data_IF_271991621667
#
_entry.id   IF_271991621667
#
_cell.length_a   1.000
_cell.length_b   1.000
_cell.length_c   1.000
_cell.angle_alpha   90.00
_cell.angle_beta   90.00
_cell.angle_gamma   90.00
#
_symmetry.space_group_name_H-M   'P 1'
#
loop_
_entity.id
_entity.type
_entity.pdbx_description
1 polymer ?
#
# COMPACT_ATOMS: atom_id res chain seq x y z
N UNK A 1 -39.94 -86.12 21.51
CA UNK A 1 -38.57 -86.44 22.49
C UNK A 1 -37.48 -87.24 21.36
N UNK A 2 -36.49 -86.18 21.46
CA UNK A 2 -35.14 -86.60 21.70
C UNK A 2 -34.56 -87.29 20.32
N UNK A 3 -33.74 -86.55 19.51
CA UNK A 3 -32.30 -87.23 19.64
C UNK A 3 -31.51 -85.85 18.62
N UNK A 4 -30.65 -85.26 19.09
CA UNK A 4 -29.44 -84.32 18.39
C UNK A 4 -28.74 -85.54 18.17
N UNK A 5 -28.03 -84.91 16.82
CA UNK A 5 -27.08 -85.18 16.54
C UNK A 5 -26.12 -83.85 15.68
N UNK A 6 -25.14 -83.36 16.34
CA UNK A 6 -24.42 -82.34 15.99
C UNK A 6 -23.03 -82.82 14.78
N UNK A 7 -23.25 -81.20 13.53
CA UNK A 7 -21.71 -81.44 13.13
C UNK A 7 -21.90 -80.03 13.14
N UNK A 8 -20.52 -79.46 13.65
CA UNK A 8 -19.11 -78.28 13.85
C UNK A 8 -18.78 -78.29 12.01
N UNK A 9 -18.46 -77.30 11.59
CA UNK A 9 -17.47 -76.11 11.18
C UNK A 9 -17.88 -74.72 10.75
N UNK A 10 -16.87 -73.88 11.09
CA UNK A 10 -16.15 -72.78 10.87
C UNK A 10 -16.67 -72.37 9.16
N UNK A 11 -16.73 -71.21 9.15
CA UNK A 11 -16.31 -70.47 7.68
C UNK A 11 -16.71 -68.66 7.78
N UNK A 12 -15.05 -68.44 8.29
CA UNK A 12 -15.15 -67.04 8.28
C UNK A 12 -16.18 -65.95 7.97
N UNK A 13 -15.85 -64.87 9.08
CA UNK A 13 -16.21 -63.44 8.45
C UNK A 13 -15.50 -62.65 7.42
N UNK A 14 -16.08 -62.41 6.64
CA UNK A 14 -15.48 -61.62 5.43
C UNK A 14 -16.59 -59.67 6.07
N UNK A 15 -15.96 -59.44 6.70
CA UNK A 15 -15.89 -57.83 6.40
C UNK A 15 -14.80 -57.12 5.69
N UNK A 16 -15.99 -56.84 4.32
CA UNK A 16 -15.13 -56.05 3.48
C UNK A 16 -15.21 -54.02 4.19
N UNK A 17 -14.28 -54.16 3.69
CA UNK A 17 -13.68 -52.33 4.26
C UNK A 17 -14.42 -51.96 3.16
N UNK A 18 -14.54 -50.59 3.58
CA UNK A 18 -15.90 -49.82 2.76
C UNK A 18 -14.44 -49.10 2.43
N UNK A 19 -13.64 -48.79 1.02
CA UNK A 19 -12.95 -47.74 0.76
C UNK A 19 -13.28 -46.35 0.36
N UNK A 20 -13.47 -45.22 0.95
CA UNK A 20 -14.12 -43.97 0.08
C UNK A 20 -13.02 -43.33 -0.57
N UNK A 21 -12.28 -43.84 -1.58
CA UNK A 21 -11.67 -42.76 -2.40
C UNK A 21 -12.22 -42.54 -3.82
N UNK A 22 -13.31 -43.58 -4.22
CA UNK A 22 -13.59 -43.41 -5.79
C UNK A 22 -14.69 -42.25 -6.14
N UNK A 23 -14.95 -41.13 -5.57
CA UNK A 23 -16.01 -39.86 -5.61
C UNK A 23 -15.38 -38.75 -5.50
N UNK A 24 -14.04 -38.32 -5.74
CA UNK A 24 -13.62 -37.01 -5.86
C UNK A 24 -12.48 -37.33 -7.35
N UNK A 25 -12.93 -37.49 -8.19
CA UNK A 25 -12.64 -37.44 -9.48
C UNK A 25 -12.81 -36.59 -10.67
N UNK A 26 -13.71 -35.51 -10.88
CA UNK A 26 -14.08 -34.62 -11.85
C UNK A 26 -14.63 -33.27 -11.22
N UNK A 27 -13.97 -32.46 -10.69
CA UNK A 27 -14.28 -31.22 -10.84
C UNK A 27 -13.12 -29.82 -10.68
N UNK A 28 -11.76 -30.29 -10.04
CA UNK A 28 -11.10 -28.88 -9.73
C UNK A 28 -10.26 -28.69 -10.47
N UNK A 29 -11.04 -28.14 -11.83
CA UNK A 29 -9.91 -27.47 -13.04
C UNK A 29 -9.96 -26.23 -12.98
N UNK A 30 -10.52 -25.46 -12.52
CA UNK A 30 -10.80 -24.01 -12.44
C UNK A 30 -10.79 -23.30 -10.85
N UNK A 31 -10.04 -24.05 -9.88
CA UNK A 31 -10.17 -22.55 -8.83
C UNK A 31 -8.57 -22.42 -9.26
N UNK A 32 -8.40 -21.00 -9.32
CA UNK A 32 -7.27 -19.90 -9.45
C UNK A 32 -7.34 -20.32 -7.81
N UNK A 33 -5.98 -20.31 -7.94
CA UNK A 33 -4.98 -20.48 -6.14
C UNK A 33 -5.25 -19.25 -5.44
N UNK A 34 -5.46 -18.99 -4.53
CA UNK A 34 -5.42 -18.23 -3.53
C UNK A 34 -4.60 -17.18 -3.87
N UNK A 35 -3.99 -15.89 -4.18
CA UNK A 35 -2.96 -15.38 -4.66
C UNK A 35 -2.88 -15.21 -2.75
N UNK A 36 -1.97 -15.50 -2.56
CA UNK A 36 -1.44 -15.15 -1.11
C UNK A 36 -1.30 -13.46 -1.42
N UNK A 37 -1.62 -12.85 -0.19
CA UNK A 37 -1.30 -11.20 0.32
C UNK A 37 0.15 -11.02 -0.32
N UNK A 38 0.97 -11.58 -0.07
CA UNK A 38 2.50 -11.40 -0.48
C UNK A 38 2.78 -11.36 -2.17
N UNK A 39 1.84 -11.27 -2.92
CA UNK A 39 1.81 -11.30 -4.36
C UNK A 39 1.19 -10.10 -4.48
N UNK A 40 0.50 -9.35 -3.63
CA UNK A 40 0.06 -8.25 -4.31
C UNK A 40 0.26 -7.19 -4.52
N UNK A 41 0.79 -5.97 -5.92
CA UNK A 41 1.00 -4.96 -5.71
C UNK A 41 0.57 -4.10 -4.59
N UNK A 42 1.50 -3.15 -4.26
CA UNK A 42 1.35 -2.22 -3.21
C UNK A 42 -0.08 -1.65 -3.00
N UNK A 43 -0.30 -1.24 -4.66
CA UNK A 43 -2.15 -0.18 -4.79
C UNK A 43 -2.88 -1.16 -4.56
N UNK A 44 -2.37 -2.31 -4.70
CA UNK A 44 -4.01 -3.47 -5.07
C UNK A 44 -4.26 -3.64 -3.21
N UNK A 45 -2.76 -3.62 -2.77
CA UNK A 45 -2.91 -3.77 -1.02
C UNK A 45 -3.93 -2.44 -0.53
N UNK A 46 -3.39 -1.36 -0.96
CA UNK A 46 -4.12 0.29 -0.82
C UNK A 46 -5.14 0.24 -1.42
N UNK A 47 -5.82 -0.58 -2.61
CA UNK A 47 -7.07 -0.34 -2.97
C UNK A 47 -8.26 -0.66 -2.10
N UNK A 48 -7.75 -2.51 -2.06
CA UNK A 48 -8.68 -3.47 -1.30
C UNK A 48 -8.71 -2.52 0.35
N UNK A 49 -7.72 -2.15 0.89
CA UNK A 49 -8.02 -0.98 2.58
C UNK A 49 -8.70 -0.30 2.35
N UNK A 50 -8.83 0.41 1.30
CA UNK A 50 -9.31 1.64 1.35
C UNK A 50 -10.99 1.58 0.96
N UNK A 51 -11.23 0.28 0.36
CA UNK A 51 -12.58 0.61 -0.30
C UNK A 51 -13.97 0.80 0.72
N UNK A 52 -13.53 1.04 1.97
CA UNK A 52 -14.43 1.60 2.84
C UNK A 52 -14.17 2.80 3.78
N UNK A 53 -13.18 3.67 2.77
CA UNK A 53 -12.48 5.17 3.50
C UNK A 53 -13.54 5.57 2.69
N UNK A 54 -13.78 7.06 3.66
CA UNK A 54 -14.63 7.74 3.59
C UNK A 54 -16.07 7.62 3.85
N UNK A 55 -16.34 6.82 3.96
CA UNK A 55 -17.84 5.69 4.61
C UNK A 55 -18.38 6.35 5.51
N UNK A 56 -17.71 6.57 6.45
CA UNK A 56 -17.77 6.74 8.12
C UNK A 56 -17.61 8.16 8.26
N UNK A 57 -18.20 8.83 9.11
CA UNK A 57 -18.60 10.27 9.41
C UNK A 57 -16.83 11.22 9.65
N UNK A 58 -16.43 10.42 10.21
CA UNK A 58 -14.40 11.17 10.82
C UNK A 58 -13.72 10.54 9.95
N UNK A 59 -13.96 9.99 8.60
CA UNK A 59 -13.08 9.68 7.46
C UNK A 59 -12.60 10.53 7.05
N UNK A 60 -11.85 10.86 6.35
CA UNK A 60 -11.45 11.80 5.74
C UNK A 60 -11.77 11.58 4.14
N UNK A 61 -11.58 12.67 3.72
CA UNK A 61 -12.11 12.37 2.12
C UNK A 61 -10.43 12.03 1.47
N UNK A 62 -10.55 10.89 0.90
CA UNK A 62 -9.54 10.40 0.02
C UNK A 62 -9.68 10.37 -1.34
N UNK A 63 -8.31 11.02 -2.21
CA UNK A 63 -8.26 11.51 -3.95
C UNK A 63 -7.27 10.40 -4.11
N UNK A 64 -7.25 9.81 -5.49
CA UNK A 64 -5.84 8.97 -6.06
C UNK A 64 -5.97 7.98 -4.64
N UNK A 65 -6.90 7.19 -4.34
CA UNK A 65 -6.91 5.61 -3.71
C UNK A 65 -6.74 5.69 -2.42
N UNK A 66 -5.62 7.12 -1.90
CA UNK A 66 -4.78 6.94 -0.45
C UNK A 66 -4.40 8.52 -0.36
N UNK A 67 -4.85 9.28 -1.22
CA UNK A 67 -4.24 10.36 -0.44
C UNK A 67 -5.32 11.08 0.47
N UNK A 68 -5.06 11.73 1.69
CA UNK A 68 -6.45 12.31 2.00
C UNK A 68 -6.09 13.83 1.89
N UNK A 69 -7.39 14.63 2.19
CA UNK A 69 -7.33 15.88 1.58
C UNK A 69 -8.02 16.35 2.71
N UNK A 70 -8.04 17.81 2.72
CA UNK A 70 -8.63 18.79 4.05
C UNK A 70 -10.05 18.87 3.40
N UNK A 71 -11.15 18.55 3.74
CA UNK A 71 -12.56 18.34 4.20
C UNK A 71 -12.92 20.29 4.33
N UNK A 72 -12.36 20.83 4.83
CA UNK A 72 -12.45 21.89 5.16
C UNK A 72 -12.91 23.09 4.38
N UNK A 73 -13.95 24.29 4.89
CA UNK A 73 -14.20 25.54 3.74
C UNK A 73 -13.27 26.29 3.66
N UNK A 74 -11.86 25.95 3.50
CA UNK A 74 -10.57 26.95 3.19
C UNK A 74 -10.86 27.11 1.57
N UNK A 75 -10.65 28.27 0.84
CA UNK A 75 -10.38 28.71 -0.34
C UNK A 75 -8.79 28.83 -0.60
N UNK A 76 -7.83 28.39 -0.03
CA UNK A 76 -6.26 28.60 -0.14
C UNK A 76 -5.56 27.20 0.23
N UNK A 77 -5.12 26.87 -0.40
CA UNK A 77 -3.99 25.29 0.22
C UNK A 77 -3.45 26.00 1.41
N UNK A 78 -3.32 25.11 2.59
CA UNK A 78 -2.69 25.27 3.45
C UNK A 78 -1.06 25.38 3.59
N UNK A 79 -0.37 24.89 2.66
CA UNK A 79 0.85 25.14 1.91
C UNK A 79 1.48 26.39 1.53
N UNK A 80 0.17 27.26 1.43
CA UNK A 80 0.87 28.79 0.69
C UNK A 80 1.02 29.44 1.99
N UNK A 81 0.52 29.27 3.09
CA UNK A 81 1.26 30.37 4.42
C UNK A 81 2.05 30.02 5.17
N UNK A 82 3.10 28.35 4.50
CA UNK A 82 4.06 28.25 5.23
C UNK A 82 4.86 27.23 4.70
N UNK A 83 4.77 26.74 3.39
CA UNK A 83 5.27 25.48 2.30
C UNK A 83 4.56 24.37 3.16
N UNK A 84 4.75 23.51 2.05
CA UNK A 84 4.02 21.62 2.13
C UNK A 84 5.45 21.27 2.79
N UNK A 85 6.71 21.41 3.02
CA UNK A 85 7.34 20.33 2.87
C UNK A 85 8.02 20.46 5.14
N UNK A 86 8.60 19.70 5.38
CA UNK A 86 9.05 19.34 6.62
C UNK A 86 10.18 20.42 6.44
N UNK A 87 10.40 20.92 7.88
CA UNK A 87 11.44 21.99 7.87
C UNK A 87 12.87 21.02 8.04
N UNK A 88 14.12 21.53 7.09
CA UNK A 88 15.38 21.48 7.47
C UNK A 88 15.92 21.89 8.95
N UNK A 89 16.42 21.49 9.10
CA UNK A 89 17.60 21.28 10.36
C UNK A 89 18.95 22.12 10.20
N UNK A 90 19.70 22.69 10.98
CA UNK A 90 20.72 23.68 10.96
C UNK A 90 22.10 22.51 10.50
N UNK A 91 22.00 21.19 11.48
CA UNK A 91 22.67 20.44 10.95
C UNK A 91 22.81 19.53 9.44
N UNK A 92 21.67 20.29 8.85
CA UNK A 92 21.68 19.44 7.53
C UNK A 92 20.34 18.42 7.78
N UNK A 93 19.68 17.65 8.70
CA UNK A 93 18.99 16.63 8.91
C UNK A 93 17.47 17.24 8.73
N UNK A 94 16.71 16.66 8.12
CA UNK A 94 15.32 16.71 8.24
C UNK A 94 14.03 15.98 9.39
N UNK A 95 14.30 16.38 10.52
CA UNK A 95 13.26 15.97 12.03
C UNK A 95 11.67 15.70 11.69
N UNK A 96 11.65 14.67 11.14
CA UNK A 96 9.70 14.43 11.28
C UNK A 96 9.42 13.88 12.63
N UNK A 97 8.76 14.29 13.80
CA UNK A 97 8.43 13.80 14.75
C UNK A 97 7.42 12.88 14.73
N UNK A 98 7.27 11.86 15.34
CA UNK A 98 6.39 10.66 15.06
C UNK A 98 5.77 10.50 15.97
N UNK A 99 4.30 9.66 16.43
CA UNK A 99 3.88 9.00 17.34
C UNK A 99 3.18 7.84 16.89
N UNK A 100 3.37 6.78 17.16
CA UNK A 100 2.48 5.59 17.17
C UNK A 100 1.62 4.97 18.38
N UNK A 101 0.01 5.00 17.69
CA UNK A 101 -0.83 4.43 18.61
C UNK A 101 -0.78 3.41 19.38
N UNK A 102 -1.00 3.54 20.27
CA UNK A 102 -1.39 2.15 21.40
C UNK A 102 -1.98 1.11 20.60
N UNK A 103 -2.96 1.19 19.93
CA UNK A 103 -3.82 0.13 19.23
C UNK A 103 -2.81 -1.03 18.21
N UNK A 104 -1.79 -0.78 18.05
CA UNK A 104 -0.51 -1.83 17.66
C UNK A 104 0.19 -2.34 18.39
N UNK A 105 0.20 -3.67 18.01
CA UNK A 105 0.96 -4.70 18.78
C UNK A 105 2.08 -4.21 18.79
N UNK A 106 3.22 -5.14 19.51
CA UNK A 106 4.43 -4.97 19.98
C UNK A 106 5.11 -5.35 18.40
N UNK A 107 4.76 -6.46 17.60
CA UNK A 107 5.24 -6.89 16.35
C UNK A 107 4.61 -5.95 15.36
N UNK A 108 3.91 -5.30 15.07
CA UNK A 108 2.96 -3.81 13.99
C UNK A 108 3.66 -2.75 14.55
N UNK A 109 4.39 -2.66 15.46
CA UNK A 109 5.39 -1.52 16.05
C UNK A 109 6.65 -1.57 15.54
N UNK A 110 7.49 -2.77 15.73
CA UNK A 110 8.87 -3.18 15.04
C UNK A 110 8.60 -2.82 13.86
N UNK A 111 7.69 -2.85 12.82
CA UNK A 111 8.06 -3.01 11.32
C UNK A 111 7.66 -1.78 11.18
N UNK A 112 6.83 -0.78 11.64
CA UNK A 112 6.11 0.63 11.63
C UNK A 112 7.61 0.73 11.87
N UNK A 113 8.53 0.44 13.00
CA UNK A 113 10.00 1.49 13.29
C UNK A 113 11.18 0.98 12.04
N UNK A 114 10.36 -0.33 11.82
CA UNK A 114 11.66 -0.58 10.32
C UNK A 114 11.97 0.22 9.04
N UNK A 115 9.89 0.81 9.19
CA UNK A 115 9.65 1.01 7.53
C UNK A 115 10.06 2.74 8.28
N UNK A 116 10.16 3.80 9.24
CA UNK A 116 10.70 5.23 9.86
C UNK A 116 12.04 4.97 9.24
N UNK A 117 12.63 4.02 10.18
CA UNK A 117 14.15 3.71 9.71
C UNK A 117 14.69 3.84 8.44
N UNK A 118 14.18 3.08 7.50
CA UNK A 118 14.58 2.91 6.10
C UNK A 118 14.92 3.94 5.37
N UNK A 119 14.09 5.46 6.20
CA UNK A 119 14.83 6.62 5.09
C UNK A 119 16.16 6.82 6.08
N UNK A 120 16.03 6.64 6.84
CA UNK A 120 16.91 7.20 7.74
C UNK A 120 19.03 6.73 7.09
N UNK A 121 18.93 5.65 6.59
CA UNK A 121 20.49 4.84 5.68
C UNK A 121 20.48 5.78 4.71
N UNK A 122 19.56 6.31 4.17
CA UNK A 122 19.91 6.50 2.76
C UNK A 122 19.50 7.97 2.64
N UNK A 123 18.97 9.12 3.12
CA UNK A 123 18.37 10.51 3.24
C UNK A 123 19.09 11.11 4.58
N UNK A 124 18.83 12.05 4.54
CA UNK A 124 18.85 13.44 5.64
C UNK A 124 17.58 13.12 6.35
N UNK A 125 16.40 11.98 6.12
CA UNK A 125 15.04 12.71 7.04
C UNK A 125 15.68 11.32 8.64
N UNK A 126 14.81 11.96 9.96
CA UNK A 126 15.41 11.56 10.99
C UNK A 126 13.35 11.35 11.38
N UNK A 127 13.54 10.34 11.92
CA UNK A 127 11.99 10.15 11.95
C UNK A 127 12.53 10.25 13.75
N UNK A 128 11.65 10.80 14.73
CA UNK A 128 12.11 11.52 15.90
C UNK A 128 10.68 11.17 16.79
N UNK A 129 10.62 10.42 17.91
CA UNK A 129 9.43 10.44 18.69
C UNK A 129 8.91 11.66 18.98
N UNK A 130 7.83 12.17 18.91
CA UNK A 130 6.95 13.20 19.08
C UNK A 130 7.35 13.49 20.57
N UNK A 131 7.56 14.35 21.22
CA UNK A 131 7.34 15.05 22.94
C UNK A 131 6.45 16.23 22.59
N UNK A 132 6.51 17.39 22.36
CA UNK A 132 5.78 18.31 22.14
C UNK A 132 5.85 19.53 20.94
N UNK A 133 6.46 18.92 19.77
CA UNK A 133 6.40 19.51 18.72
C UNK A 133 5.13 19.98 17.87
N UNK A 134 5.07 21.17 17.59
CA UNK A 134 3.49 21.15 17.26
C UNK A 134 2.99 20.50 15.56
N UNK A 135 4.05 20.43 14.75
CA UNK A 135 4.45 19.76 14.10
C UNK A 135 4.67 18.38 13.70
N UNK A 136 3.89 16.93 13.69
CA UNK A 136 4.15 15.56 13.75
C UNK A 136 3.32 14.53 12.78
N UNK A 137 3.86 13.37 13.07
CA UNK A 137 3.06 12.40 12.58
C UNK A 137 2.20 11.51 13.23
N UNK A 138 1.22 11.66 12.84
CA UNK A 138 0.01 10.87 14.36
C UNK A 138 -0.09 9.08 13.42
N UNK A 139 0.37 8.34 13.82
CA UNK A 139 0.00 7.17 13.23
C UNK A 139 -0.74 6.28 13.88
N UNK A 140 -1.87 5.77 13.36
CA UNK A 140 -3.23 5.35 13.70
C UNK A 140 -3.61 4.06 13.07
N UNK A 141 -4.55 3.62 13.64
CA UNK A 141 -5.01 2.49 13.15
C UNK A 141 -6.59 2.82 12.82
N UNK A 142 -6.59 3.40 11.39
CA UNK A 142 -7.83 3.84 11.39
C UNK A 142 -8.64 3.16 9.89
N UNK A 143 -9.53 3.31 9.09
CA UNK A 143 -10.00 2.75 8.17
C UNK A 143 -9.21 3.00 6.99
N UNK A 144 -8.73 1.96 6.57
CA UNK A 144 -7.71 1.96 5.53
C UNK A 144 -6.39 2.44 5.61
N UNK A 145 -5.34 2.52 4.56
CA UNK A 145 -4.12 3.06 4.68
C UNK A 145 -3.82 4.07 3.39
N UNK A 146 -3.95 5.47 4.66
CA UNK A 146 -3.13 6.69 3.83
C UNK A 146 -2.56 7.69 4.39
N UNK A 147 -2.50 8.62 3.50
CA UNK A 147 -1.77 9.81 4.18
C UNK A 147 -1.89 11.77 3.54
N UNK A 148 -1.57 12.09 4.07
CA UNK A 148 -1.45 13.78 3.42
C UNK A 148 -0.21 13.98 2.76
N UNK A 149 -0.67 14.91 1.90
CA UNK A 149 0.74 14.87 0.65
C UNK A 149 1.66 15.96 1.61
N UNK A 150 2.60 16.27 2.24
CA UNK A 150 3.34 16.94 2.66
C UNK A 150 3.19 17.44 4.27
N UNK A 151 3.58 18.32 4.79
CA UNK A 151 3.36 18.80 6.22
C UNK A 151 1.99 19.53 6.37
N UNK A 152 0.88 19.07 7.04
CA UNK A 152 -0.07 19.70 6.96
C UNK A 152 -0.23 21.18 7.97
N UNK A 153 0.38 20.56 8.95
CA UNK A 153 0.60 21.12 10.17
C UNK A 153 -0.14 20.82 11.69
N UNK A 154 0.21 20.98 12.64
CA UNK A 154 -0.55 20.17 13.82
C UNK A 154 -0.17 18.36 13.67
N UNK A 155 -0.88 17.94 14.38
CA UNK A 155 -0.96 16.63 14.37
C UNK A 155 -1.36 16.16 12.72
N UNK A 156 -0.99 15.60 12.00
CA UNK A 156 -1.33 14.75 10.80
C UNK A 156 -1.38 13.03 10.64
N UNK A 157 -2.73 12.47 10.52
CA UNK A 157 -2.25 10.82 10.78
C UNK A 157 -2.31 10.69 9.24
N UNK A 158 -1.23 9.70 9.93
CA UNK A 158 -1.08 8.54 8.65
C UNK A 158 -1.64 7.36 9.21
N UNK A 159 -2.65 6.97 8.65
CA UNK A 159 -3.61 5.52 8.81
C UNK A 159 -2.71 4.22 8.51
N UNK A 160 -2.15 3.46 9.10
CA UNK A 160 -2.17 2.11 9.09
C UNK A 160 -3.14 1.02 9.58
N UNK A 161 -4.33 0.99 8.97
CA UNK A 161 -5.16 -0.34 9.53
C UNK A 161 -4.53 -1.52 9.51
N UNK A 162 -4.99 -2.23 10.82
CA UNK A 162 -3.74 -2.94 11.19
C UNK A 162 -3.79 -4.20 10.56
N UNK A 163 -5.18 -4.31 9.93
CA UNK A 163 -5.28 -5.88 9.23
C UNK A 163 -5.05 -5.35 7.63
N UNK A 164 -3.82 -5.16 6.79
CA UNK A 164 -3.73 -4.80 5.72
C UNK A 164 -2.83 -3.75 5.31
N UNK A 165 -2.72 -2.90 6.04
CA UNK A 165 -1.44 -1.87 5.84
C UNK A 165 0.43 -1.96 6.71
N UNK A 166 -0.23 -3.07 7.51
CA UNK A 166 1.22 -2.95 8.12
C UNK A 166 1.94 -4.15 7.59
N UNK A 167 2.31 -3.82 6.50
CA UNK A 167 3.78 -3.94 5.36
C UNK A 167 5.22 -3.17 5.40
N UNK A 168 6.10 -3.46 4.82
CA UNK A 168 7.38 -2.54 5.03
C UNK A 168 6.98 -1.68 3.64
N UNK A 169 6.75 -2.35 2.31
CA UNK A 169 6.04 -1.27 1.42
C UNK A 169 5.30 -0.25 1.64
N UNK A 170 3.83 -0.49 2.07
CA UNK A 170 3.07 0.11 3.00
C UNK A 170 3.38 1.05 3.32
N UNK A 171 3.99 0.75 4.28
CA UNK A 171 4.68 2.09 5.24
C UNK A 171 5.34 2.94 4.79
N UNK A 172 6.46 2.62 4.15
CA UNK A 172 6.99 3.73 3.26
C UNK A 172 6.45 4.22 2.26
N UNK A 173 4.93 4.07 1.67
CA UNK A 173 4.59 4.37 0.42
C UNK A 173 3.92 5.68 1.41
N UNK A 174 2.88 5.54 2.24
CA UNK A 174 2.22 6.32 3.49
C UNK A 174 3.78 7.25 3.73
N UNK A 175 4.75 7.14 4.50
CA UNK A 175 4.95 8.23 4.78
C UNK A 175 6.04 8.87 3.60
N UNK A 176 6.06 8.71 2.07
CA UNK A 176 6.55 9.06 1.14
C UNK A 176 5.57 10.26 0.94
N UNK A 177 4.35 9.92 0.84
CA UNK A 177 3.06 10.48 0.72
C UNK A 177 3.10 11.77 2.22
N UNK A 178 3.37 11.26 3.56
CA UNK A 178 3.83 12.58 4.76
C UNK A 178 5.27 13.55 4.15
N UNK A 179 5.96 13.13 2.96
CA UNK A 179 7.04 13.71 2.91
C UNK A 179 6.89 14.79 1.73
N UNK A 180 5.67 14.55 0.93
CA UNK A 180 5.55 15.14 -0.03
C UNK A 180 5.30 14.69 -1.02
N UNK A 181 5.05 13.20 -1.86
CA UNK A 181 5.45 12.38 -2.71
C UNK A 181 4.44 12.07 -2.95
N UNK A 182 3.68 12.05 -4.44
CA UNK A 182 2.18 11.76 -5.38
C UNK A 182 3.10 10.08 -5.80
N UNK A 183 1.66 9.68 -6.44
CA UNK A 183 2.06 8.59 -7.09
C UNK A 183 2.64 8.64 -8.52
N UNK A 184 3.63 7.79 -9.00
CA UNK A 184 4.06 8.12 -10.12
C UNK A 184 3.24 8.08 -11.40
N UNK A 185 2.06 7.79 -11.76
CA UNK A 185 1.42 7.22 -12.53
C UNK A 185 0.67 8.39 -12.86
N UNK A 186 0.87 9.76 -11.96
CA UNK A 186 0.19 11.36 -11.51
C UNK A 186 0.94 11.73 -12.22
N UNK A 187 2.14 11.51 -12.68
CA UNK A 187 3.17 12.73 -13.12
C UNK A 187 2.33 13.38 -14.12
N UNK A 188 2.98 14.75 -14.55
CA UNK A 188 2.87 15.76 -15.69
C UNK A 188 3.44 15.02 -16.64
N UNK A 189 4.32 14.33 -17.32
CA UNK A 189 5.06 13.60 -18.06
C UNK A 189 4.48 11.86 -18.29
N UNK A 190 3.41 11.69 -17.64
CA UNK A 190 3.54 10.19 -17.68
C UNK A 190 2.85 9.33 -19.07
N UNK A 191 2.36 10.23 -19.45
CA UNK A 191 1.53 10.04 -20.69
C UNK A 191 3.12 9.76 -21.82
N UNK A 192 4.32 9.63 -21.47
CA UNK A 192 5.14 9.45 -22.46
C UNK A 192 6.02 8.28 -22.26
N UNK A 193 5.12 7.15 -20.54
CA UNK A 193 5.64 6.13 -20.57
C UNK A 193 4.44 5.32 -19.79
N UNK A 194 3.55 5.88 -19.91
CA UNK A 194 2.31 4.65 -19.60
C UNK A 194 1.12 5.54 -20.28
N UNK A 195 0.22 4.70 -21.34
CA UNK A 195 -0.86 4.70 -21.35
C UNK A 195 -2.00 4.61 -20.54
N UNK A 196 -2.97 5.36 -19.79
CA UNK A 196 -4.45 4.90 -19.22
C UNK A 196 -5.40 4.20 -19.97
N UNK A 197 -6.17 3.43 -20.07
CA UNK A 197 -6.84 2.57 -20.52
C UNK A 197 -8.13 3.02 -19.71
N UNK A 198 -9.04 4.03 -19.84
CA UNK A 198 -10.02 4.73 -18.60
C UNK A 198 -10.71 3.52 -18.89
N UNK A 199 -11.78 2.94 -19.98
CA UNK A 199 -12.70 1.87 -20.40
C UNK A 199 -12.23 0.69 -19.62
N UNK A 200 -11.38 0.74 -18.60
CA UNK A 200 -10.87 -0.66 -18.09
C UNK A 200 -11.36 -0.29 -16.35
N UNK A 201 -11.72 0.81 -16.53
CA UNK A 201 -11.57 1.92 -14.98
C UNK A 201 -12.50 1.22 -14.25
N UNK A 202 -12.78 1.18 -13.54
CA UNK A 202 -14.17 1.19 -12.28
C UNK A 202 -14.44 2.83 -12.62
N UNK A 203 -16.67 2.72 -12.56
CA UNK A 203 -16.99 3.90 -13.11
C UNK A 203 -16.90 4.57 -11.90
N UNK A 204 -16.28 5.91 -11.86
CA UNK A 204 -16.46 7.18 -11.27
C UNK A 204 -14.79 7.43 -10.18
N UNK A 205 -14.14 5.72 -10.18
CA UNK A 205 -12.79 5.67 -10.08
C UNK A 205 -11.95 6.29 -10.77
N UNK A 206 -11.98 7.24 -12.31
CA UNK A 206 -11.01 7.57 -13.42
C UNK A 206 -10.17 8.68 -12.58
N UNK A 207 -11.31 9.45 -11.68
CA UNK A 207 -10.33 10.26 -11.01
C UNK A 207 -8.80 10.53 -10.58
N UNK A 208 -8.52 8.82 -9.83
CA UNK A 208 -7.68 8.13 -9.42
C UNK A 208 -6.11 8.32 -10.14
N UNK A 209 -6.27 8.16 -11.69
CA UNK A 209 -5.19 8.49 -12.72
C UNK A 209 -5.54 9.76 -13.69
N UNK A 210 -5.85 10.90 -12.66
CA UNK A 210 -5.77 12.00 -13.36
C UNK A 210 -4.36 12.86 -13.16
N UNK A 211 -3.64 13.17 -14.30
CA UNK A 211 -2.61 14.10 -14.05
C UNK A 211 -2.27 15.17 -12.98
N UNK A 212 -1.39 15.40 -12.74
CA UNK A 212 -0.99 16.25 -11.29
C UNK A 212 0.38 17.38 -12.05
N UNK A 213 0.43 18.66 -11.77
CA UNK A 213 1.82 19.62 -12.18
C UNK A 213 2.31 19.24 -11.16
N UNK A 214 3.39 17.91 -11.18
CA UNK A 214 4.58 17.52 -10.65
C UNK A 214 5.63 18.27 -10.87
N UNK A 215 6.15 18.55 -9.68
CA UNK A 215 7.80 19.20 -9.43
C UNK A 215 8.90 17.43 -9.62
N UNK A 216 9.15 16.76 -10.77
CA UNK A 216 9.96 15.83 -10.85
C UNK A 216 11.18 15.39 -10.84
N UNK A 217 11.69 16.92 -10.34
CA UNK A 217 13.25 16.60 -9.56
C UNK A 217 14.34 16.24 -10.59
N UNK A 218 14.48 17.06 -11.57
CA UNK A 218 14.80 16.17 -12.60
C UNK A 218 15.29 14.91 -12.77
N UNK A 219 14.62 13.55 -12.20
CA UNK A 219 14.57 12.31 -12.07
C UNK A 219 13.60 11.66 -13.47
N UNK A 220 14.21 10.22 -14.34
CA UNK A 220 13.57 9.98 -15.02
C UNK A 220 12.46 9.26 -14.38
N UNK A 221 10.88 8.88 -15.06
CA UNK A 221 9.73 8.13 -14.73
C UNK A 221 10.51 7.06 -14.26
N UNK A 222 9.76 6.23 -13.21
CA UNK A 222 10.59 5.06 -12.49
C UNK A 222 9.41 4.30 -12.51
N UNK A 223 9.06 3.21 -13.09
CA UNK A 223 7.84 1.52 -13.46
C UNK A 223 8.33 1.19 -11.89
N UNK A 224 9.02 1.27 -11.37
CA UNK A 224 9.27 0.58 -10.22
C UNK A 224 9.76 1.30 -9.11
N UNK A 225 8.97 2.46 -8.84
CA UNK A 225 8.63 3.49 -7.95
C UNK A 225 7.92 2.41 -6.57
N UNK A 226 7.99 2.87 -6.03
CA UNK A 226 7.01 2.33 -4.57
C UNK A 226 5.74 2.86 -4.62
N UNK A 227 5.66 4.24 -5.29
CA UNK A 227 4.40 4.99 -5.81
C UNK A 227 4.06 4.71 -6.53
N UNK A 228 4.26 3.97 -7.58
CA UNK A 228 4.04 3.61 -8.91
C UNK A 228 2.42 2.62 -8.82
N UNK A 229 1.47 2.65 -9.25
CA UNK A 229 0.08 1.90 -9.52
C UNK A 229 0.51 0.47 -10.20
N UNK A 230 -0.30 -0.29 -9.61
CA UNK A 230 0.03 -1.78 -10.57
C UNK A 230 -0.73 -1.75 -11.80
N UNK A 231 -0.45 -2.73 -12.59
CA UNK A 231 -0.94 -2.63 -13.98
C UNK A 231 -3.03 -3.00 -13.85
N UNK A 232 -3.39 -3.53 -12.96
CA UNK A 232 -4.41 -3.96 -12.97
C UNK A 232 -5.18 -2.94 -11.94
N UNK A 233 -4.54 -1.58 -11.26
CA UNK A 233 -5.13 -1.02 -10.17
C UNK A 233 -6.53 -0.19 -10.60
N UNK A 234 -8.07 -0.34 -9.78
CA UNK A 234 -9.08 -0.07 -10.05
C UNK A 234 -9.55 -0.33 -11.32
N UNK A 235 -9.20 -1.71 -11.42
CA UNK A 235 -9.55 -2.92 -12.81
C UNK A 235 -11.25 -3.27 -12.44
N UNK A 236 -12.05 -2.82 -13.53
CA UNK A 236 -13.70 -3.13 -13.43
C UNK A 236 -13.68 -4.63 -13.89
N UNK A 237 -13.01 -5.17 -14.72
CA UNK A 237 -12.80 -6.57 -15.90
C UNK A 237 -11.87 -6.93 -15.86
N UNK A 238 -10.69 -7.14 -14.70
CA UNK A 238 -9.42 -7.58 -14.87
C UNK A 238 -8.63 -7.20 -16.02
N UNK A 239 -8.99 -6.45 -16.85
CA UNK A 239 -8.01 -6.41 -17.97
C UNK A 239 -7.32 -4.68 -17.68
N UNK A 240 -6.05 -4.75 -17.94
CA UNK A 240 -4.93 -3.76 -17.67
C UNK A 240 -5.88 -2.32 -17.91
N UNK A 241 -5.15 -1.52 -16.60
CA UNK A 241 -5.79 -0.01 -16.53
C UNK A 241 -4.77 1.07 -16.82
N UNK A 242 -3.33 0.44 -16.64
CA UNK A 242 -2.22 1.02 -16.84
C UNK A 242 -1.39 0.11 -17.46
N UNK A 243 -0.57 0.64 -19.10
CA UNK A 243 0.17 -0.06 -20.09
C UNK A 243 1.38 0.56 -20.07
N UNK A 244 2.31 0.28 -19.61
CA UNK A 244 3.92 0.61 -20.30
C UNK A 244 4.01 1.29 -21.37
N UNK A 245 4.82 1.95 -21.83
CA UNK A 245 5.23 1.87 -23.77
C UNK A 245 6.63 2.80 -23.40
N UNK A 246 7.00 2.42 -24.69
CA UNK A 246 7.01 1.53 -25.51
C UNK A 246 6.92 -0.22 -25.65
N UNK A 247 7.66 -0.34 -24.23
CA UNK A 247 7.09 -1.99 -24.32
C UNK A 247 5.88 -2.35 -23.35
N UNK A 248 5.12 -2.86 -23.58
CA UNK A 248 4.04 -3.29 -22.52
C UNK A 248 4.42 -4.31 -21.84
N UNK A 249 5.44 -4.87 -21.40
CA UNK A 249 6.17 -5.81 -20.90
C UNK A 249 6.60 -5.41 -19.75
N UNK A 250 7.13 -4.34 -19.38
CA UNK A 250 8.00 -3.60 -18.48
C UNK A 250 6.83 -4.06 -17.23
N UNK A 251 7.50 -4.51 -15.82
CA UNK A 251 6.81 -4.99 -14.88
C UNK A 251 6.54 -2.95 -14.37
N UNK A 252 5.75 -2.85 -13.69
CA UNK A 252 4.83 -1.85 -13.00
C UNK A 252 4.27 -2.47 -11.61
N UNK A 253 4.30 -1.37 -10.37
CA UNK A 253 3.74 -2.34 -9.24
C UNK A 253 4.46 -3.21 -8.65
N UNK A 254 5.59 -3.64 -8.56
CA UNK A 254 6.12 -4.65 -8.47
C UNK A 254 6.55 -4.42 -6.99
N UNK A 255 7.03 -3.05 -6.73
CA UNK A 255 7.95 -2.76 -5.54
C UNK A 255 7.78 -3.20 -4.24
N UNK A 256 8.54 -3.84 -3.97
CA UNK A 256 8.39 -4.31 -2.36
C UNK A 256 9.19 -3.14 -1.20
N UNK A 257 9.52 -2.23 -1.59
CA UNK A 257 10.54 -1.42 -1.00
C UNK A 257 10.73 -0.30 -2.14
N UNK A 258 11.12 1.07 -1.28
CA UNK A 258 11.78 2.20 -2.18
C UNK A 258 12.59 1.80 -3.25
N UNK A 259 12.13 2.28 -4.68
CA UNK A 259 13.58 2.32 -5.66
C UNK A 259 14.61 3.39 -5.35
N UNK A 260 16.15 3.47 -5.85
CA UNK A 260 17.06 4.53 -5.96
C UNK A 260 16.46 5.52 -6.00
N UNK A 261 15.80 5.84 -7.37
CA UNK A 261 14.32 7.24 -7.68
C UNK A 261 14.04 7.92 -6.49
N UNK A 262 12.93 6.95 -5.75
CA UNK A 262 12.50 7.23 -4.64
C UNK A 262 13.25 8.04 -3.47
N UNK A 263 14.55 7.28 -3.02
CA UNK A 263 15.61 7.56 -2.35
C UNK A 263 16.06 9.29 -3.03
N UNK A 264 16.44 8.85 -4.13
CA UNK A 264 17.12 10.01 -4.86
C UNK A 264 16.19 11.75 -4.35
N UNK A 265 14.99 11.26 -4.87
CA UNK A 265 13.87 12.13 -4.97
C UNK A 265 13.54 12.79 -3.38
N UNK A 266 13.89 11.89 -2.85
CA UNK A 266 13.86 12.44 -1.11
C UNK A 266 14.95 13.14 -0.70
N UNK A 267 15.84 13.30 -1.49
CA UNK A 267 17.43 13.89 -1.21
C UNK A 267 17.43 15.06 -1.71
N UNK A 268 17.14 15.19 -3.25
CA UNK A 268 16.56 16.59 -3.82
C UNK A 268 15.78 17.47 -3.36
N UNK A 269 14.76 17.11 -3.22
CA UNK A 269 13.48 17.52 -2.41
C UNK A 269 13.62 18.47 -0.77
N UNK A 270 14.95 17.83 -0.51
CA UNK A 270 15.11 18.02 0.98
C UNK A 270 16.30 18.29 0.84
N UNK A 271 17.16 18.75 -0.45
CA UNK A 271 18.69 19.22 -0.01
C UNK A 271 19.58 18.37 0.86
N UNK A 272 19.31 16.74 0.71
CA UNK A 272 20.16 16.54 1.89
C UNK A 272 21.51 16.31 1.42
N UNK A 273 22.29 16.81 2.24
CA UNK A 273 24.15 16.81 1.67
C UNK A 273 24.47 15.49 2.02
N UNK A 274 25.56 14.86 1.49
CA UNK A 274 26.34 13.55 1.72
C UNK A 274 25.49 12.55 2.16
N UNK A 275 24.06 12.20 1.64
CA UNK A 275 23.83 10.93 1.02
C UNK A 275 24.76 10.58 -0.05
N UNK A 276 25.36 9.68 -0.10
CA UNK A 276 26.40 8.83 -0.87
C UNK A 276 25.19 7.94 -1.52
#
# INVERSE_FOLDING_TARGET
MILLTTVLSALLFCAHSFNPQVFLRENDRNRAAPIEEEDLSISTLLEKANVNVGKNLDDPLVMFGDIAVPTGLQNADPCTARGCLWPKSSDGNVYVPFRISGQFSSRERNLITRGLQSFESSTCIRFTPHQNQRDFVDIQSRSGCWSFVGRRGGGQVVSLMRNGCVFLGTIQHELLHALGFNHEQTRSDRDTHVRILLQNVISGQEHNFRKIETRNLGTPYDYNSIMHYGRYAFSRNREPTIVPIPDPNVAIGRATQMSNNDILRVNRLYDCRGAK
#
